data_IF_075534619203
#
_entry.id   IF_075534619203
#
_cell.length_a   1.000
_cell.length_b   1.000
_cell.length_c   1.000
_cell.angle_alpha   90.00
_cell.angle_beta   90.00
_cell.angle_gamma   90.00
#
_symmetry.space_group_name_H-M   'P 1'
#
loop_
_entity.id
_entity.type
_entity.pdbx_description
1 polymer ?
#
# COMPACT_ATOMS: atom_id res chain seq x y z
N UNK A 1 0.93 -12.09 4.59
CA UNK A 1 1.50 -11.86 3.06
C UNK A 1 3.12 -10.84 3.11
N UNK A 2 3.84 -10.94 2.42
CA UNK A 2 4.81 -10.12 1.96
C UNK A 2 5.31 -9.58 0.62
N UNK A 3 4.80 -8.68 0.47
CA UNK A 3 5.09 -8.10 -1.14
C UNK A 3 6.37 -7.10 -1.31
N UNK A 4 7.12 -7.54 -2.05
CA UNK A 4 7.87 -5.96 -2.48
C UNK A 4 7.27 -5.18 -3.60
N UNK A 5 7.33 -3.79 -3.30
CA UNK A 5 6.79 -3.08 -4.51
C UNK A 5 8.06 -1.99 -5.04
N UNK A 6 8.78 -2.42 -5.83
CA UNK A 6 10.21 -1.94 -6.44
C UNK A 6 9.99 -0.31 -6.10
N UNK A 7 9.50 0.17 -7.19
CA UNK A 7 9.07 1.54 -7.49
C UNK A 7 7.92 2.57 -6.88
N UNK A 8 7.03 1.55 -6.26
CA UNK A 8 6.37 2.32 -5.71
C UNK A 8 6.21 2.62 -4.47
N UNK A 9 5.98 4.67 -4.35
CA UNK A 9 6.24 4.79 -2.90
C UNK A 9 5.34 3.92 -1.97
N UNK A 10 5.61 3.86 -0.74
CA UNK A 10 4.46 3.75 0.60
C UNK A 10 3.51 4.98 0.62
N UNK A 11 3.72 5.92 -0.05
CA UNK A 11 3.09 6.99 0.15
C UNK A 11 1.56 7.13 -0.15
N UNK A 12 1.25 6.14 -1.40
CA UNK A 12 -0.04 6.29 -2.36
C UNK A 12 -0.50 4.85 -2.25
N UNK A 13 0.27 3.88 -1.77
CA UNK A 13 -0.38 2.56 -1.44
C UNK A 13 -1.13 2.51 -0.87
N UNK A 14 -2.26 1.98 -0.90
CA UNK A 14 -3.10 0.52 0.09
C UNK A 14 -4.11 -0.09 -0.32
N UNK A 15 -4.60 -0.95 0.96
CA UNK A 15 -5.03 -2.57 0.57
C UNK A 15 -6.63 -2.38 1.09
N UNK A 16 -7.34 -2.65 -0.23
CA UNK A 16 -9.04 -2.96 0.03
C UNK A 16 -8.93 -4.77 -0.29
N UNK A 17 -9.82 -4.65 0.59
CA UNK A 17 -10.52 -6.20 0.49
C UNK A 17 -12.19 -6.00 0.23
N UNK A 18 -12.14 -6.67 -0.65
CA UNK A 18 -13.81 -6.90 -1.05
C UNK A 18 -14.10 -8.36 -1.11
N UNK A 19 -15.56 -8.83 -1.07
CA UNK A 19 -15.70 -10.01 -0.64
C UNK A 19 -17.13 -10.27 -1.70
N UNK A 20 -17.49 -11.56 -1.79
CA UNK A 20 -18.80 -11.48 -2.94
C UNK A 20 -19.59 -10.76 -2.89
N UNK A 21 -20.34 -10.45 -1.57
CA UNK A 21 -21.05 -9.66 -0.76
C UNK A 21 -20.91 -8.25 -1.04
N UNK A 22 -19.52 -7.38 -1.41
CA UNK A 22 -19.70 -6.71 -2.22
C UNK A 22 -19.51 -5.18 -0.96
N UNK A 23 -19.35 -6.28 0.01
CA UNK A 23 -18.85 -5.36 1.50
C UNK A 23 -17.71 -4.99 1.38
N UNK A 24 -17.02 -4.02 0.89
CA UNK A 24 -16.22 -3.39 1.38
C UNK A 24 -15.40 -4.08 3.00
N UNK A 25 -14.92 -4.41 2.99
CA UNK A 25 -13.96 -5.14 4.37
C UNK A 25 -12.97 -4.26 4.35
N UNK A 26 -13.45 -2.73 5.42
CA UNK A 26 -12.65 -1.50 5.57
C UNK A 26 -11.80 -2.29 6.75
N UNK A 27 -12.39 -3.08 7.55
CA UNK A 27 -11.88 -3.07 8.72
C UNK A 27 -11.32 -4.67 8.57
N UNK A 28 -10.39 -4.70 8.64
CA UNK A 28 -9.12 -5.70 7.97
C UNK A 28 -8.67 -6.29 9.65
N UNK A 29 -9.39 -6.79 10.30
CA UNK A 29 -8.76 -7.31 11.45
C UNK A 29 -7.52 -7.81 11.18
N UNK A 30 -6.47 -7.42 11.25
CA UNK A 30 -5.14 -7.52 11.07
C UNK A 30 -3.90 -6.79 11.35
N UNK A 31 -2.85 -7.47 10.88
CA UNK A 31 -1.45 -6.43 11.28
C UNK A 31 -0.81 -6.04 9.86
N UNK A 32 -1.52 -5.17 9.11
CA UNK A 32 -0.43 -4.33 7.50
C UNK A 32 0.38 -3.58 8.38
N UNK A 33 1.91 -3.67 7.79
CA UNK A 33 3.14 -2.53 7.67
C UNK A 33 3.19 -1.99 6.83
N UNK A 34 3.21 -0.91 6.00
CA UNK A 34 4.27 -0.57 5.25
C UNK A 34 5.70 -0.01 5.75
N UNK A 35 7.02 -0.80 4.66
CA UNK A 35 8.21 -0.45 5.47
C UNK A 35 8.77 0.45 3.90
N UNK A 36 9.19 1.83 4.44
CA UNK A 36 10.19 2.56 2.75
C UNK A 36 11.33 1.63 2.73
N UNK A 37 11.37 1.83 1.50
CA UNK A 37 12.70 0.70 1.24
C UNK A 37 13.53 2.00 0.08
N UNK A 38 14.67 2.12 0.48
CA UNK A 38 15.36 2.77 -0.57
C UNK A 38 15.58 2.46 -1.68
N UNK A 39 16.00 2.87 -3.07
CA UNK A 39 16.41 2.52 -4.61
C UNK A 39 16.96 1.31 -4.33
N UNK A 40 18.00 0.42 -3.16
CA UNK A 40 18.68 -0.72 -3.28
C UNK A 40 17.72 -1.74 -2.79
N UNK A 41 16.80 -1.13 -2.03
CA UNK A 41 15.88 -2.25 -1.14
C UNK A 41 16.27 -2.41 0.09
N UNK A 42 16.93 -0.99 0.61
CA UNK A 42 16.78 -1.23 1.89
C UNK A 42 15.91 -0.68 2.59
N UNK A 43 15.89 -1.02 3.85
CA UNK A 43 14.54 0.15 4.69
C UNK A 43 15.21 0.85 5.85
N UNK A 44 13.85 1.81 4.98
CA UNK A 44 14.45 3.33 5.57
C UNK A 44 13.21 3.55 6.79
N UNK A 45 12.49 2.76 7.41
CA UNK A 45 11.41 2.74 8.17
C UNK A 45 10.07 2.48 8.41
N UNK A 46 9.16 2.37 8.83
CA UNK A 46 7.73 2.39 8.86
C UNK A 46 7.27 3.41 8.46
N UNK A 47 6.53 3.26 7.42
CA UNK A 47 6.04 4.41 6.48
C UNK A 47 4.41 4.26 7.44
N UNK A 48 3.75 3.36 7.70
CA UNK A 48 2.21 3.28 8.23
C UNK A 48 2.01 1.73 9.11
N UNK A 49 1.10 1.92 9.92
CA UNK A 49 0.97 0.62 10.12
C UNK A 49 -1.12 0.34 10.06
N UNK A 50 -1.45 -0.66 9.40
CA UNK A 50 -2.51 -0.77 9.07
C UNK A 50 -3.40 -1.15 10.53
N UNK A 51 -3.76 -1.23 11.22
CA UNK A 51 -4.21 -2.09 12.54
C UNK A 51 -5.55 -1.54 12.68
N UNK A 52 -6.08 -2.72 12.89
CA UNK A 52 -7.92 -2.53 13.43
C UNK A 52 -8.76 -1.70 12.37
N UNK A 53 -8.66 -1.98 11.31
CA UNK A 53 -9.92 -1.57 10.27
C UNK A 53 -9.11 -0.01 9.83
N UNK A 54 -7.92 0.44 10.47
CA UNK A 54 -7.47 1.62 9.99
C UNK A 54 -6.76 1.99 9.17
N UNK A 55 -7.55 2.44 7.83
CA UNK A 55 -6.96 2.66 6.50
C UNK A 55 -5.59 3.32 6.49
N UNK A 56 -5.24 2.71 5.38
CA UNK A 56 -3.36 3.34 4.77
C UNK A 56 -3.87 5.46 4.95
N UNK A 57 -4.27 5.71 5.94
CA UNK A 57 -4.73 7.25 5.54
C UNK A 57 -3.41 8.05 6.56
N UNK A 58 -2.49 9.12 5.87
CA UNK A 58 -1.79 9.56 6.39
C UNK A 58 -2.84 11.29 7.31
N UNK A 59 -3.31 10.26 8.67
CA UNK A 59 -4.39 11.32 9.08
C UNK A 59 -3.52 12.46 9.24
N UNK A 60 -4.12 13.89 8.83
CA UNK A 60 -3.82 14.68 9.27
C UNK A 60 -2.57 15.52 8.19
N UNK A 61 -2.14 14.81 6.96
CA UNK A 61 -1.29 15.86 6.02
C UNK A 61 -3.00 15.82 4.82
N UNK A 62 -2.26 17.19 4.53
CA UNK A 62 -2.88 17.27 3.31
C UNK A 62 -2.52 16.46 1.54
N UNK A 63 -3.49 16.91 0.91
CA UNK A 63 -3.01 16.53 -0.41
C UNK A 63 -1.38 16.76 -0.64
N UNK A 64 -1.49 18.57 -0.85
CA UNK A 64 -0.62 18.78 -0.91
C UNK A 64 1.24 18.42 -0.52
N UNK A 65 1.13 17.79 0.91
CA UNK A 65 1.57 17.35 1.65
C UNK A 65 2.11 16.08 1.32
N UNK A 66 0.90 15.22 0.58
CA UNK A 66 1.13 13.75 0.37
C UNK A 66 1.85 13.46 -1.18
N UNK A 67 1.66 14.20 -2.24
CA UNK A 67 2.17 14.75 -3.30
C UNK A 67 3.47 15.22 -3.44
N UNK A 68 4.00 15.91 -2.35
CA UNK A 68 4.95 16.50 -2.43
C UNK A 68 6.19 15.58 -1.94
N UNK A 69 5.65 14.54 -0.55
CA UNK A 69 6.56 12.95 -0.06
C UNK A 69 6.89 12.17 -1.45
N UNK A 70 5.41 11.97 -2.35
CA UNK A 70 5.36 11.00 -2.88
C UNK A 70 6.46 11.58 -4.48
N UNK A 71 6.75 12.70 -4.69
CA UNK A 71 7.22 13.18 -5.61
C UNK A 71 9.06 12.97 -5.08
N UNK A 72 9.04 13.75 -4.07
CA UNK A 72 10.35 13.02 -3.65
C UNK A 72 10.86 11.65 -3.17
N UNK A 73 9.50 10.70 -3.04
CA UNK A 73 10.18 9.42 -2.70
C UNK A 73 10.42 8.77 -4.30
N UNK A 74 9.57 9.65 -5.34
CA UNK A 74 9.84 8.78 -6.41
C UNK A 74 10.85 9.38 -7.38
N UNK A 75 11.46 10.56 -6.70
CA UNK A 75 13.03 11.11 -7.66
C UNK A 75 13.91 10.05 -6.92
N UNK A 76 13.68 9.88 -5.61
CA UNK A 76 15.13 8.73 -4.41
C UNK A 76 14.79 7.35 -5.11
N UNK A 77 13.92 7.02 -5.89
CA UNK A 77 13.73 5.71 -6.40
C UNK A 77 13.23 4.75 -5.10
N UNK A 78 12.68 5.16 -4.16
CA UNK A 78 12.34 4.68 -3.37
C UNK A 78 10.94 3.42 -3.40
N UNK A 79 10.94 2.28 -2.72
CA UNK A 79 9.49 1.56 -3.36
C UNK A 79 8.99 1.28 -1.78
N UNK A 80 8.75 0.23 -1.66
CA UNK A 80 7.25 -0.24 -0.30
C UNK A 80 7.55 -1.68 -0.04
N UNK A 81 7.98 -1.87 1.04
CA UNK A 81 7.40 -3.76 1.17
C UNK A 81 6.28 -3.42 2.01
N UNK A 82 5.12 -4.24 1.83
CA UNK A 82 3.68 -4.74 2.30
C UNK A 82 3.92 -5.62 3.08
N UNK A 83 4.13 -6.07 4.37
CA UNK A 83 4.31 -7.23 5.28
C UNK A 83 3.12 -7.47 5.82
N UNK A 84 2.24 -8.65 6.54
CA UNK A 84 1.57 -8.91 7.56
C UNK A 84 0.57 -9.75 7.25
N UNK A 85 -0.75 -9.45 7.92
CA UNK A 85 -1.74 -10.21 7.95
C UNK A 85 -2.93 -9.90 7.72
N UNK A 86 -4.09 -10.50 7.11
CA UNK A 86 -5.37 -9.80 6.86
C UNK A 86 -6.46 -10.78 7.44
N UNK A 87 -7.04 -10.46 8.49
CA UNK A 87 -8.50 -11.46 8.09
C UNK A 87 -9.44 -11.15 7.44
N UNK A 88 -9.94 -12.41 6.60
CA UNK A 88 -10.96 -12.24 5.94
C UNK A 88 -11.91 -13.39 6.33
N UNK A 89 -13.01 -13.21 5.80
CA UNK A 89 -14.23 -14.23 5.94
C UNK A 89 -13.98 -15.26 5.02
N UNK A 90 -14.40 -16.37 5.13
CA UNK A 90 -14.27 -17.55 4.18
C UNK A 90 -15.18 -17.65 2.91
N UNK A 91 -15.34 -16.45 2.90
CA UNK A 91 -16.18 -16.78 1.22
C UNK A 91 -15.11 -15.95 0.03
N UNK A 92 -15.53 -16.35 -1.24
CA UNK A 92 -15.21 -15.65 -2.54
C UNK A 92 -14.40 -14.33 -2.33
N UNK A 93 -13.68 -13.69 -2.66
CA UNK A 93 -13.38 -12.00 -2.62
C UNK A 93 -12.27 -11.80 -3.13
N UNK A 94 -11.61 -10.47 -3.23
CA UNK A 94 -10.51 -10.08 -3.87
C UNK A 94 -10.24 -8.99 -2.69
N UNK A 95 -8.44 -9.22 -3.29
CA UNK A 95 -7.79 -7.89 -2.25
C UNK A 95 -7.30 -7.30 -3.04
N UNK A 96 -6.66 -5.69 -3.09
CA UNK A 96 -6.12 -5.24 -4.46
C UNK A 96 -5.30 -4.40 -3.15
N UNK A 97 -3.84 -4.36 -3.82
CA UNK A 97 -2.83 -3.55 -3.18
C UNK A 97 -3.02 -2.22 -4.52
N UNK A 98 -3.37 -1.22 -4.17
CA UNK A 98 -3.49 -0.12 -4.75
C UNK A 98 -2.98 1.11 -4.53
N UNK A 99 -3.73 2.54 -5.66
CA UNK A 99 -3.37 3.67 -5.21
C UNK A 99 -4.77 4.26 -5.46
N UNK A 100 -6.05 3.27 -4.95
CA UNK A 100 -6.96 4.39 -5.08
C UNK A 100 -7.61 5.16 -4.13
N UNK A 101 -6.77 5.13 -3.11
CA UNK A 101 -7.14 5.68 -2.39
C UNK A 101 -6.32 7.15 -2.23
N UNK A 102 -5.79 7.63 -3.16
CA UNK A 102 -5.18 8.21 -3.72
C UNK A 102 -5.38 8.68 -4.71
N UNK A 103 -6.53 9.00 -5.50
CA UNK A 103 -6.83 9.11 -6.65
C UNK A 103 -6.01 10.85 -7.01
N UNK A 104 -6.48 11.90 -6.51
CA UNK A 104 -6.54 12.94 -6.73
C UNK A 104 -4.71 13.19 -6.96
N UNK A 105 -4.25 12.36 -5.81
CA UNK A 105 -2.32 13.02 -6.10
C UNK A 105 -2.25 12.19 -7.02
N UNK A 106 -2.96 11.17 -8.13
CA UNK A 106 -2.08 9.65 -8.89
C UNK A 106 -2.16 10.96 -10.00
N UNK A 107 -3.70 11.81 -10.14
CA UNK A 107 -3.98 12.60 -11.42
C UNK A 107 -2.89 13.57 -11.46
N UNK A 108 -2.21 14.37 -10.36
CA UNK A 108 -1.55 15.38 -10.36
C UNK A 108 -0.38 14.92 -10.01
N UNK A 109 -0.12 13.54 -10.48
CA UNK A 109 1.66 12.91 -11.11
C UNK A 109 1.24 12.84 -12.19
N UNK A 110 0.65 12.19 -12.97
CA UNK A 110 0.49 12.09 -14.89
C UNK A 110 0.02 13.40 -15.10
N UNK A 111 -0.34 14.44 -14.54
CA UNK A 111 -0.30 15.90 -15.29
C UNK A 111 1.05 16.42 -15.27
N UNK A 112 1.84 15.99 -13.97
CA UNK A 112 3.10 16.48 -14.29
C UNK A 112 4.07 15.38 -14.75
N UNK A 113 3.37 15.00 -15.42
CA UNK A 113 4.23 13.71 -16.46
C UNK A 113 5.06 12.63 -15.78
N UNK A 114 4.49 12.23 -14.54
CA UNK A 114 5.37 11.26 -13.62
C UNK A 114 4.22 10.43 -13.96
N UNK A 115 5.31 8.86 -14.05
CA UNK A 115 4.30 7.59 -14.55
C UNK A 115 4.37 6.82 -13.24
N UNK A 116 3.54 6.04 -13.10
CA UNK A 116 3.64 4.91 -11.84
C UNK A 116 4.15 3.83 -12.22
N UNK A 117 5.39 3.01 -11.66
CA UNK A 117 5.86 2.12 -11.70
C UNK A 117 5.04 0.69 -10.62
N UNK A 118 4.64 -0.36 -11.17
CA UNK A 118 3.87 -1.19 -10.26
C UNK A 118 4.67 -2.53 -10.44
N UNK A 119 5.84 -2.58 -10.50
CA UNK A 119 6.99 -3.65 -10.46
C UNK A 119 6.68 -4.45 -9.05
N UNK A 120 6.83 -5.29 -9.32
CA UNK A 120 6.52 -6.32 -7.79
C UNK A 120 7.38 -7.34 -7.67
N UNK A 121 7.94 -7.76 -6.46
CA UNK A 121 7.91 -9.30 -5.94
C UNK A 121 6.93 -9.86 -4.73
N UNK A 122 6.07 -10.98 -5.23
CA UNK A 122 5.87 -11.48 -4.25
C UNK A 122 6.70 -12.36 -3.35
N UNK A 123 7.21 -12.22 -2.06
CA UNK A 123 8.34 -12.82 -1.09
C UNK A 123 7.05 -14.04 -0.22
N UNK A 124 6.22 -13.88 0.01
CA UNK A 124 5.54 -14.60 0.34
C UNK A 124 3.77 -14.15 0.55
N UNK A 125 3.05 -15.56 0.29
CA UNK A 125 1.55 -15.43 0.08
C UNK A 125 1.32 -15.94 0.54
N UNK A 126 0.10 -16.52 1.56
CA UNK A 126 -0.69 -17.96 2.10
C UNK A 126 -2.09 -17.98 2.09
N UNK A 127 -2.65 -18.19 2.94
CA UNK A 127 -4.15 -18.57 2.69
C UNK A 127 -4.17 -19.64 4.03
N UNK A 128 -4.89 -19.08 5.26
CA UNK A 128 -5.46 -20.15 6.23
C UNK A 128 -3.64 -20.02 7.54
N UNK A 129 -3.92 -21.04 8.23
CA UNK A 129 -3.09 -21.09 9.10
C UNK A 129 -1.34 -21.13 7.99
N UNK A 130 -0.59 -20.82 8.11
CA UNK A 130 0.65 -21.33 7.58
C UNK A 130 1.18 -21.79 8.87
N UNK A 131 1.39 -22.96 8.59
CA UNK A 131 2.13 -24.24 9.69
C UNK A 131 2.95 -24.78 8.88
#
# INVERSE_FOLDING_TARGET
MNITMHRSPCHILSMDVVDVTGVHVVDVAGKLHKYRLDREGNHLGIHDVMDDGAHFQNAGQSMEQIYDETVKAMDDGEGCLVEGTVIINKVPGNFHLSTHAFGQVIQKLYMSGRQLDFTHTINHLSFGNDT
#
